data_IF_166594779399
#
_entry.id   IF_166594779399
#
_cell.length_a   1.000
_cell.length_b   1.000
_cell.length_c   1.000
_cell.angle_alpha   90.00
_cell.angle_beta   90.00
_cell.angle_gamma   90.00
#
_symmetry.space_group_name_H-M   'P 1'
#
loop_
_entity.id
_entity.type
_entity.pdbx_description
1 polymer ?
#
# COMPACT_ATOMS: atom_id res chain seq x y z
N UNK A 1 37.68 11.23 24.81
CA UNK A 1 38.73 9.75 24.56
C UNK A 1 38.08 9.57 23.07
N UNK A 2 39.35 9.23 22.34
CA UNK A 2 38.50 8.58 21.05
C UNK A 2 38.23 7.33 20.81
N UNK A 3 37.39 6.54 20.70
CA UNK A 3 37.43 5.06 20.62
C UNK A 3 37.83 4.43 19.40
N UNK A 4 38.15 5.17 18.65
CA UNK A 4 37.94 4.46 17.08
C UNK A 4 36.94 4.20 16.27
N UNK A 5 37.09 3.43 15.43
CA UNK A 5 35.90 2.95 14.31
C UNK A 5 35.78 1.69 15.44
N UNK A 6 34.22 1.97 15.85
CA UNK A 6 33.48 0.71 16.21
C UNK A 6 32.57 0.19 15.40
N UNK A 7 31.82 -1.26 15.23
CA UNK A 7 30.87 -1.81 14.57
C UNK A 7 29.67 -1.09 15.77
N UNK A 8 28.43 -1.23 14.55
CA UNK A 8 27.16 -0.93 15.13
C UNK A 8 26.39 -1.68 16.03
N UNK A 9 26.72 -3.11 16.37
CA UNK A 9 26.56 -3.67 17.31
C UNK A 9 27.09 -3.31 18.30
N UNK A 10 28.56 -3.30 18.38
CA UNK A 10 29.64 -3.09 19.28
C UNK A 10 29.02 -1.57 20.04
N UNK A 11 28.57 -0.35 19.39
CA UNK A 11 27.85 0.47 20.30
C UNK A 11 26.56 0.47 20.58
N UNK A 12 25.65 -0.35 20.03
CA UNK A 12 24.96 -0.86 20.40
C UNK A 12 25.08 -1.47 21.84
N UNK A 13 25.66 -2.83 22.37
CA UNK A 13 26.51 -3.38 22.66
C UNK A 13 26.91 -2.25 24.19
N UNK A 14 27.60 -1.39 23.90
CA UNK A 14 28.18 -0.45 25.05
C UNK A 14 27.35 0.34 25.26
N UNK A 15 26.57 0.80 25.08
CA UNK A 15 25.24 1.30 25.08
C UNK A 15 24.36 1.05 25.89
N UNK A 16 24.07 -0.10 25.72
CA UNK A 16 23.14 -1.18 26.32
C UNK A 16 23.83 -1.38 28.21
N UNK A 17 25.23 -1.74 27.76
CA UNK A 17 25.92 -1.84 28.97
C UNK A 17 26.18 -0.69 30.07
N UNK A 18 25.57 0.23 29.29
CA UNK A 18 26.08 1.76 30.38
C UNK A 18 27.89 2.04 30.12
N UNK A 19 28.76 1.74 29.49
CA UNK A 19 29.61 1.96 28.89
C UNK A 19 29.27 3.23 28.08
N UNK A 20 28.75 3.94 27.57
CA UNK A 20 28.32 4.71 26.09
C UNK A 20 27.01 5.39 27.10
N UNK A 21 27.20 6.46 26.95
CA UNK A 21 25.96 7.34 27.40
C UNK A 21 24.77 7.39 26.64
N UNK A 22 25.01 7.55 25.48
CA UNK A 22 24.15 7.94 24.45
C UNK A 22 24.52 9.41 24.03
N UNK A 23 25.23 9.58 24.79
CA UNK A 23 25.40 11.70 24.08
C UNK A 23 26.48 11.51 23.25
N UNK A 24 27.37 10.61 23.28
CA UNK A 24 28.99 10.96 22.61
C UNK A 24 28.48 11.00 20.66
N UNK A 25 29.54 11.68 20.17
CA UNK A 25 29.10 12.01 18.96
C UNK A 25 29.80 10.69 18.29
N UNK A 26 29.45 10.50 17.00
CA UNK A 26 29.43 9.54 15.56
C UNK A 26 29.48 9.96 14.77
N UNK A 27 30.14 9.77 13.89
CA UNK A 27 30.19 9.31 12.48
C UNK A 27 30.33 8.66 11.40
N UNK A 28 29.95 8.22 10.40
CA UNK A 28 29.92 7.17 9.54
C UNK A 28 30.36 8.04 8.06
N UNK A 29 30.71 7.20 7.43
CA UNK A 29 30.98 7.32 5.80
C UNK A 29 29.50 7.80 5.25
N UNK A 30 29.01 9.11 4.79
CA UNK A 30 28.17 9.66 3.91
C UNK A 30 27.15 10.26 4.85
N UNK A 31 27.71 10.54 6.22
CA UNK A 31 26.69 12.46 7.29
C UNK A 31 27.76 13.28 6.63
N UNK A 32 27.09 14.26 6.50
CA UNK A 32 27.43 15.68 6.21
C UNK A 32 27.67 16.28 7.76
N UNK A 33 27.42 15.78 8.91
CA UNK A 33 28.05 16.15 10.46
C UNK A 33 27.95 15.20 11.49
N UNK A 34 28.71 15.51 12.36
CA UNK A 34 28.46 14.23 13.36
C UNK A 34 27.11 14.44 14.57
N UNK A 35 26.99 13.34 14.70
CA UNK A 35 25.40 13.41 15.12
C UNK A 35 25.94 12.25 16.79
N UNK A 36 25.10 12.70 17.57
CA UNK A 36 24.87 11.70 18.97
C UNK A 36 24.55 9.95 18.42
N UNK A 37 25.22 9.20 19.52
CA UNK A 37 25.03 7.86 18.80
C UNK A 37 23.51 7.77 19.21
N UNK A 38 23.06 8.24 20.69
CA UNK A 38 21.40 7.95 20.47
C UNK A 38 20.31 8.23 19.21
N UNK A 39 20.54 9.01 18.21
CA UNK A 39 20.09 9.57 17.22
C UNK A 39 20.12 8.49 16.17
N UNK A 40 21.66 8.08 16.05
CA UNK A 40 21.66 6.92 15.37
C UNK A 40 21.54 5.99 15.74
N UNK A 41 21.71 5.13 16.74
CA UNK A 41 21.09 4.07 17.26
C UNK A 41 19.52 3.90 17.50
N UNK A 42 18.52 5.07 17.23
CA UNK A 42 17.59 5.20 16.91
C UNK A 42 17.05 5.23 15.20
N UNK A 43 18.18 5.55 15.05
CA UNK A 43 17.93 5.31 13.35
C UNK A 43 17.99 4.16 12.66
N UNK A 44 18.52 3.59 13.44
CA UNK A 44 19.21 2.26 12.90
C UNK A 44 19.94 1.59 11.51
N UNK A 45 20.87 0.83 11.72
CA UNK A 45 21.98 1.26 10.60
C UNK A 45 21.12 1.58 9.26
N UNK A 46 21.73 2.40 8.40
CA UNK A 46 21.02 2.93 7.61
C UNK A 46 21.15 1.81 6.69
N UNK A 47 19.95 1.51 5.45
CA UNK A 47 19.25 0.73 5.05
C UNK A 47 20.91 0.56 3.78
N UNK A 48 21.04 -0.91 3.46
CA UNK A 48 22.26 -0.43 2.23
C UNK A 48 22.11 0.54 0.90
N UNK A 49 22.87 0.93 0.77
CA UNK A 49 23.03 1.83 -0.62
C UNK A 49 22.62 0.53 -1.62
N UNK A 50 21.18 1.19 -2.78
CA UNK A 50 20.98 -0.26 -3.42
C UNK A 50 22.22 -0.71 -4.29
N UNK A 51 22.60 -1.75 -4.31
CA UNK A 51 23.89 -2.21 -5.05
C UNK A 51 24.05 -2.06 -6.27
N UNK A 52 23.12 -0.96 -6.92
CA UNK A 52 23.25 -1.13 -8.31
C UNK A 52 23.26 1.12 -9.10
N UNK A 53 23.87 1.39 -7.74
CA UNK A 53 23.63 2.94 -8.04
C UNK A 53 24.90 3.23 -8.49
N UNK A 54 26.02 2.51 -8.27
CA UNK A 54 27.33 2.45 -9.10
C UNK A 54 27.14 2.46 -10.68
N UNK A 55 26.24 1.34 -10.88
CA UNK A 55 26.87 1.09 -12.42
C UNK A 55 25.44 2.24 -13.28
N UNK A 56 24.63 2.26 -12.37
CA UNK A 56 23.55 3.39 -12.70
C UNK A 56 24.11 4.78 -13.45
N UNK A 57 25.33 4.91 -12.33
CA UNK A 57 26.10 6.32 -12.54
C UNK A 57 27.13 6.40 -13.52
N UNK A 58 27.96 5.16 -13.81
CA UNK A 58 28.50 5.31 -14.92
C UNK A 58 27.65 4.90 -16.42
N UNK A 59 26.96 4.33 -16.57
CA UNK A 59 25.93 4.07 -17.65
C UNK A 59 25.31 5.18 -17.97
N UNK A 60 25.10 6.07 -16.79
CA UNK A 60 24.12 7.76 -17.04
C UNK A 60 22.60 6.70 -17.52
N UNK A 61 21.84 5.50 -16.37
CA UNK A 61 20.54 5.06 -16.91
C UNK A 61 19.99 4.96 -15.74
N UNK A 62 19.05 4.96 -15.72
CA UNK A 62 17.88 5.17 -14.69
C UNK A 62 17.60 3.57 -14.07
N UNK A 63 17.56 3.66 -12.80
CA UNK A 63 17.50 2.03 -12.08
C UNK A 63 15.70 1.99 -11.71
N UNK A 64 15.65 0.60 -13.01
CA UNK A 64 14.58 -0.07 -12.74
C UNK A 64 14.20 -1.00 -12.00
N UNK A 65 13.91 -0.85 -10.80
CA UNK A 65 13.57 -1.93 -9.04
C UNK A 65 12.42 -2.34 -9.38
N UNK A 66 12.42 -3.94 -9.01
CA UNK A 66 11.27 -4.78 -9.43
C UNK A 66 10.87 -5.36 -7.99
N UNK A 67 10.24 -5.29 -7.39
CA UNK A 67 9.87 -6.03 -6.06
C UNK A 67 9.05 -7.07 -6.48
N UNK A 68 9.53 -8.30 -5.86
CA UNK A 68 8.49 -9.59 -6.46
C UNK A 68 8.92 -10.51 -5.38
N UNK A 69 7.97 -11.54 -4.50
CA UNK A 69 7.56 -12.37 -3.56
C UNK A 69 8.84 -13.41 -4.67
N UNK A 70 9.21 -14.50 -4.33
CA UNK A 70 9.96 -15.80 -5.07
C UNK A 70 8.89 -16.96 -4.24
N UNK A 71 8.15 -17.80 -4.93
CA UNK A 71 7.50 -17.85 -5.88
C UNK A 71 6.34 -16.89 -6.31
N UNK A 72 6.18 -16.02 -7.33
CA UNK A 72 4.64 -15.46 -7.43
C UNK A 72 3.87 -15.78 -8.40
N UNK A 73 3.10 -16.84 -7.77
CA UNK A 73 1.94 -17.31 -8.87
C UNK A 73 0.95 -16.66 -9.56
N UNK A 74 0.92 -15.58 -8.97
CA UNK A 74 -0.05 -14.22 -9.47
C UNK A 74 0.42 -13.34 -10.37
N UNK A 75 1.37 -13.31 -10.83
CA UNK A 75 1.92 -12.61 -11.79
C UNK A 75 2.88 -13.60 -12.65
N UNK A 76 2.20 -14.66 -12.85
CA UNK A 76 2.97 -15.73 -13.87
C UNK A 76 2.53 -14.89 -15.51
N UNK A 77 1.54 -14.67 -16.10
CA UNK A 77 1.44 -14.12 -16.88
C UNK A 77 2.37 -13.34 -17.61
N UNK A 78 1.99 -11.58 -16.43
CA UNK A 78 3.52 -10.59 -16.78
C UNK A 78 4.55 -10.89 -16.89
N UNK A 79 5.04 -11.98 -16.18
CA UNK A 79 6.54 -12.34 -15.85
C UNK A 79 6.85 -13.00 -17.07
N UNK A 80 5.93 -13.85 -17.53
CA UNK A 80 6.59 -14.71 -18.60
C UNK A 80 6.43 -13.48 -20.08
N UNK A 81 5.42 -12.44 -19.90
CA UNK A 81 5.23 -11.66 -20.89
C UNK A 81 6.87 -10.70 -21.23
N UNK A 82 7.04 -10.28 -20.25
CA UNK A 82 8.08 -8.82 -19.75
C UNK A 82 9.38 -9.82 -20.14
N UNK A 83 9.53 -11.31 -20.19
CA UNK A 83 10.70 -12.15 -20.34
C UNK A 83 10.76 -12.39 -22.30
N UNK A 84 9.48 -12.59 -22.84
CA UNK A 84 9.42 -12.91 -23.80
C UNK A 84 9.18 -11.36 -24.96
N UNK A 85 9.17 -10.67 -24.15
CA UNK A 85 8.18 -9.14 -25.40
C UNK A 85 9.51 -8.69 -25.93
N UNK A 86 9.56 -8.46 -27.29
CA UNK A 86 10.71 -8.17 -28.40
C UNK A 86 10.50 -6.53 -28.60
N UNK A 87 9.36 -5.90 -28.07
CA UNK A 87 8.89 -4.88 -28.25
C UNK A 87 9.29 -4.02 -26.46
N UNK A 88 9.39 -5.02 -25.55
CA UNK A 88 9.73 -4.19 -24.04
C UNK A 88 11.10 -4.23 -24.06
N UNK A 89 12.02 -4.95 -24.13
CA UNK A 89 13.50 -5.19 -24.62
C UNK A 89 14.21 -4.38 -24.83
N UNK A 90 14.20 -3.90 -25.91
CA UNK A 90 14.66 -2.12 -25.98
C UNK A 90 14.75 -0.93 -25.00
N UNK A 91 13.56 -0.80 -24.45
CA UNK A 91 13.10 0.23 -23.39
C UNK A 91 13.65 -0.44 -21.97
N UNK A 92 13.59 -1.73 -21.56
CA UNK A 92 14.41 -2.55 -20.13
C UNK A 92 15.92 -2.47 -20.53
N UNK A 93 16.37 -2.03 -21.90
CA UNK A 93 17.86 -2.04 -21.80
C UNK A 93 18.37 -0.54 -21.68
N UNK A 94 17.58 0.52 -21.66
CA UNK A 94 17.53 1.82 -21.00
C UNK A 94 18.09 1.89 -19.93
N UNK A 95 17.46 0.70 -18.89
CA UNK A 95 17.45 0.65 -17.64
C UNK A 95 18.68 -0.14 -17.02
N UNK A 96 19.22 -0.14 -16.09
CA UNK A 96 20.05 -0.87 -15.18
C UNK A 96 18.70 -1.22 -13.66
N UNK A 97 18.11 -2.60 -14.53
CA UNK A 97 17.30 -3.74 -14.01
C UNK A 97 17.75 -3.93 -12.42
N UNK A 98 16.99 -4.25 -11.70
CA UNK A 98 16.99 -5.09 -10.17
C UNK A 98 15.92 -5.17 -9.45
N UNK A 99 16.02 -6.55 -9.39
CA UNK A 99 15.39 -7.47 -8.69
C UNK A 99 15.74 -7.77 -7.07
N UNK A 100 14.34 -7.17 -6.59
CA UNK A 100 14.29 -6.93 -4.79
C UNK A 100 13.94 -7.82 -4.59
N UNK A 101 13.84 -9.50 -4.27
CA UNK A 101 13.49 -10.32 -3.44
C UNK A 101 13.43 -10.83 -1.70
N UNK A 102 14.09 -9.84 -1.21
CA UNK A 102 14.41 -9.86 -0.05
C UNK A 102 13.84 -8.68 0.79
N UNK A 103 12.49 -8.64 1.20
CA UNK A 103 11.66 -7.65 2.26
C UNK A 103 12.39 -7.81 3.07
N UNK A 104 12.96 -8.74 3.89
CA UNK A 104 13.54 -8.37 5.48
C UNK A 104 14.32 -6.97 6.15
N UNK A 105 14.77 -6.43 4.65
CA UNK A 105 15.95 -5.35 4.90
C UNK A 105 15.63 -4.70 4.09
N UNK A 106 14.52 -4.22 3.48
CA UNK A 106 13.83 -3.24 2.81
C UNK A 106 13.60 -1.97 3.24
N UNK A 107 14.57 -1.18 2.62
CA UNK A 107 14.18 0.47 3.46
C UNK A 107 12.84 1.19 2.81
N UNK A 108 11.88 1.02 4.14
CA UNK A 108 10.83 1.29 4.56
C UNK A 108 10.26 2.87 4.23
N UNK A 109 11.57 3.70 4.50
CA UNK A 109 11.78 5.21 3.94
C UNK A 109 11.80 5.31 2.49
N UNK A 110 12.15 4.56 1.60
CA UNK A 110 12.66 4.50 0.63
C UNK A 110 11.41 3.86 -0.45
N UNK A 111 10.92 2.36 -0.16
CA UNK A 111 10.19 1.59 -0.95
C UNK A 111 9.56 1.43 -0.35
N UNK A 112 7.95 2.59 -0.58
CA UNK A 112 6.88 2.66 -0.38
C UNK A 112 5.49 2.67 -1.57
N UNK A 113 5.46 1.59 -1.90
CA UNK A 113 4.48 0.98 -2.62
C UNK A 113 3.27 0.32 -2.47
N UNK A 114 2.30 0.05 -2.91
CA UNK A 114 1.25 -0.68 -2.72
C UNK A 114 1.54 -2.16 -2.21
N UNK A 115 1.97 -2.43 -0.77
CA UNK A 115 2.46 -3.73 -0.41
C UNK A 115 1.33 -4.79 -0.43
N UNK A 116 0.59 -4.85 -0.81
CA UNK A 116 -0.47 -5.64 -1.02
C UNK A 116 -0.92 -6.22 -2.63
N UNK A 117 -0.01 -5.85 -3.47
CA UNK A 117 0.49 -5.97 -4.81
C UNK A 117 1.19 -6.80 -4.91
N UNK A 118 1.25 -7.75 -5.62
CA UNK A 118 2.05 -8.99 -6.32
C UNK A 118 3.01 -8.23 -7.52
N UNK A 119 2.79 -7.50 -7.72
CA UNK A 119 4.19 -6.73 -9.13
C UNK A 119 4.11 -5.32 -8.33
N UNK A 120 5.25 -4.90 -7.89
CA UNK A 120 5.98 -4.09 -7.87
C UNK A 120 6.98 -3.10 -8.62
N UNK A 121 7.01 -2.02 -9.20
CA UNK A 121 8.07 -1.81 -9.66
C UNK A 121 8.63 -0.31 -9.01
N UNK A 122 9.50 0.26 -8.94
CA UNK A 122 10.17 1.55 -8.70
C UNK A 122 11.31 1.96 -9.68
N UNK A 123 11.04 3.40 -9.90
CA UNK A 123 12.04 3.87 -11.17
C UNK A 123 12.55 4.79 -10.11
N UNK A 124 13.63 5.01 -10.07
CA UNK A 124 14.67 6.16 -9.40
C UNK A 124 15.75 6.71 -10.77
N UNK A 125 16.93 7.70 -10.40
CA UNK A 125 17.42 8.10 -10.92
C UNK A 125 18.64 7.56 -9.77
N UNK A 126 20.02 7.53 -10.60
CA UNK A 126 21.10 6.70 -9.98
C UNK A 126 21.66 7.36 -8.60
N UNK A 127 21.25 9.05 -8.56
CA UNK A 127 21.25 9.43 -7.03
C UNK A 127 20.55 9.22 -5.71
N UNK A 128 19.31 8.28 -6.61
CA UNK A 128 18.33 8.03 -5.42
C UNK A 128 16.55 8.60 -5.57
N UNK A 129 16.91 10.18 -6.23
CA UNK A 129 16.02 10.20 -6.32
C UNK A 129 14.73 9.23 -7.20
N UNK A 130 13.11 9.13 -6.78
CA UNK A 130 12.30 8.39 -7.34
C UNK A 130 11.35 8.89 -8.50
N UNK A 131 11.45 8.09 -9.80
CA UNK A 131 10.80 9.02 -10.72
C UNK A 131 9.42 8.78 -10.72
N UNK A 132 9.29 7.58 -10.41
CA UNK A 132 7.56 6.78 -9.88
C UNK A 132 7.78 5.49 -9.77
N UNK A 133 6.05 5.06 -9.35
CA UNK A 133 5.89 3.71 -9.37
C UNK A 133 5.04 3.15 -10.43
N UNK A 134 5.34 1.70 -10.47
CA UNK A 134 4.06 1.57 -11.26
C UNK A 134 3.51 -0.21 -10.36
N UNK A 135 2.52 -0.33 -10.76
CA UNK A 135 1.55 -1.46 -9.92
C UNK A 135 0.06 -1.11 -10.52
N UNK A 136 0.11 -2.80 -10.53
CA UNK A 136 -1.74 -3.10 -11.06
C UNK A 136 -2.47 -3.94 -10.29
N UNK A 137 -3.50 -3.59 -10.13
CA UNK A 137 -4.57 -4.01 -9.45
C UNK A 137 -5.71 -4.96 -10.85
N UNK A 138 -4.97 -4.75 -11.87
CA UNK A 138 -5.83 -5.79 -12.71
C UNK A 138 -5.53 -6.65 -12.96
N UNK A 139 -4.20 -6.80 -12.97
CA UNK A 139 -3.21 -8.54 -12.94
C UNK A 139 -3.48 -8.61 -11.48
N UNK A 140 -3.68 -8.25 -11.37
CA UNK A 140 -4.26 -9.15 -9.55
C UNK A 140 -5.94 -9.47 -9.55
N UNK A 141 -6.47 -9.20 -10.56
CA UNK A 141 -7.62 -9.64 -11.03
C UNK A 141 -7.68 -11.03 -11.31
N UNK A 142 -6.81 -10.70 -12.55
CA UNK A 142 -6.60 -12.00 -13.63
C UNK A 142 -5.38 -12.18 -13.36
N UNK A 143 -4.85 -13.19 -13.03
CA UNK A 143 -3.47 -13.84 -12.90
C UNK A 143 -3.18 -14.56 -14.40
N UNK A 144 -3.77 -14.39 -15.67
CA UNK A 144 -3.57 -14.59 -16.76
C UNK A 144 -3.38 -13.13 -17.71
N UNK A 145 -3.76 -11.86 -17.33
CA UNK A 145 -3.45 -10.86 -18.08
C UNK A 145 -1.76 -11.00 -18.01
N UNK A 146 -1.84 -10.44 -19.41
CA UNK A 146 -0.19 -9.98 -20.16
C UNK A 146 -0.05 -8.75 -20.41
N UNK A 147 -0.68 -8.17 -20.31
CA UNK A 147 -1.01 -6.86 -21.07
C UNK A 147 0.66 -5.90 -20.46
N UNK A 148 1.28 -5.48 -21.31
CA UNK A 148 2.18 -4.68 -20.48
C UNK A 148 2.14 -3.27 -21.50
N UNK A 149 1.00 -2.78 -22.47
CA UNK A 149 1.40 -0.92 -22.60
C UNK A 149 1.45 -0.11 -21.72
N UNK A 150 0.45 -0.01 -20.69
CA UNK A 150 0.87 1.02 -19.56
C UNK A 150 1.73 0.73 -18.78
N UNK A 151 2.73 -0.71 -18.66
CA UNK A 151 3.92 -0.50 -17.86
C UNK A 151 5.29 -0.01 -18.81
N UNK A 152 5.28 -0.13 -20.51
CA UNK A 152 5.54 0.29 -21.41
C UNK A 152 5.47 1.84 -21.38
N UNK A 153 4.64 2.11 -21.25
CA UNK A 153 4.15 3.70 -20.94
C UNK A 153 4.74 4.33 -20.09
N UNK A 154 4.64 3.66 -18.60
CA UNK A 154 5.37 3.91 -17.20
C UNK A 154 6.76 4.12 -17.29
N UNK A 155 7.51 3.01 -18.40
CA UNK A 155 8.81 3.21 -18.27
C UNK A 155 9.35 4.47 -18.95
N UNK A 156 8.98 4.33 -20.43
CA UNK A 156 8.91 5.50 -21.04
C UNK A 156 8.91 7.15 -20.69
N UNK A 157 7.88 7.01 -19.74
CA UNK A 157 7.66 8.23 -19.04
C UNK A 157 8.71 8.82 -18.13
N UNK A 158 9.29 7.77 -17.33
CA UNK A 158 10.33 7.95 -16.40
C UNK A 158 11.64 8.05 -17.42
N UNK A 159 11.93 7.83 -18.41
CA UNK A 159 12.82 8.10 -19.52
C UNK A 159 12.25 9.35 -19.92
N UNK A 160 11.71 9.88 -19.86
CA UNK A 160 11.77 11.08 -20.03
C UNK A 160 11.75 11.66 -19.45
N UNK A 161 11.52 11.86 -17.83
CA UNK A 161 11.66 12.08 -17.25
C UNK A 161 13.39 12.28 -16.65
N UNK A 162 14.03 11.20 -16.89
CA UNK A 162 15.15 11.03 -16.91
C UNK A 162 16.22 11.78 -17.49
N UNK A 163 15.59 12.20 -19.00
CA UNK A 163 16.61 13.17 -19.90
C UNK A 163 16.47 14.43 -19.26
N UNK A 164 15.28 14.97 -18.55
CA UNK A 164 15.43 16.51 -18.34
C UNK A 164 16.02 16.54 -16.53
N UNK A 165 16.82 15.47 -16.30
CA UNK A 165 17.32 15.66 -14.85
C UNK A 165 18.78 16.00 -14.98
N UNK A 166 18.96 16.66 -13.74
CA UNK A 166 19.02 17.47 -12.88
C UNK A 166 17.43 18.32 -12.70
N UNK A 167 17.43 18.79 -13.89
CA UNK A 167 16.42 20.18 -14.18
C UNK A 167 15.33 20.26 -13.54
N UNK A 168 14.74 18.71 -13.58
CA UNK A 168 12.98 18.31 -12.89
C UNK A 168 13.25 18.14 -11.68
N UNK A 169 14.00 18.07 -10.66
CA UNK A 169 14.98 17.13 -9.63
C UNK A 169 13.27 17.85 -8.62
N UNK A 170 13.27 19.59 -8.82
CA UNK A 170 12.24 19.94 -7.72
C UNK A 170 10.62 19.18 -7.99
N UNK A 171 10.48 18.94 -9.33
CA UNK A 171 9.09 18.68 -9.30
C UNK A 171 8.60 16.78 -8.99
N UNK A 172 10.10 16.66 -8.49
CA UNK A 172 9.65 14.95 -7.81
C UNK A 172 9.46 14.85 -6.66
N UNK A 173 9.90 16.11 -5.97
CA UNK A 173 10.01 16.32 -4.30
C UNK A 173 9.00 15.10 -3.86
N UNK A 174 7.40 16.03 -4.31
CA UNK A 174 6.33 15.17 -3.76
C UNK A 174 6.07 13.52 -4.09
N UNK A 175 7.05 13.12 -4.99
CA UNK A 175 7.17 11.56 -5.05
C UNK A 175 8.10 11.00 -3.82
N UNK A 176 8.75 11.23 -3.35
CA UNK A 176 9.76 10.38 -2.81
C UNK A 176 9.10 10.23 -1.47
N UNK A 177 9.69 9.07 -1.04
CA UNK A 177 8.85 8.12 0.33
C UNK A 177 8.82 9.47 1.24
N UNK A 178 8.07 9.30 2.65
CA UNK A 178 8.16 9.82 3.23
C UNK A 178 8.67 9.05 4.74
N UNK A 179 8.60 9.32 5.89
CA UNK A 179 9.31 9.19 7.34
C UNK A 179 8.72 7.39 7.56
N UNK A 180 9.38 6.62 8.17
CA UNK A 180 9.00 5.33 8.02
C UNK A 180 9.58 5.07 9.39
N UNK A 181 7.98 4.77 10.33
CA UNK A 181 8.61 4.47 11.86
C UNK A 181 9.77 2.94 12.17
N UNK A 182 9.70 3.00 11.32
CA UNK A 182 10.91 1.42 11.60
C UNK A 182 11.75 1.35 10.07
N UNK A 183 12.76 1.34 10.00
CA UNK A 183 13.54 1.78 9.13
C UNK A 183 13.73 0.48 7.84
N UNK A 184 13.40 -0.96 8.26
CA UNK A 184 13.08 -1.99 7.84
C UNK A 184 11.88 -2.84 7.96
N UNK A 185 11.31 -3.91 7.29
CA UNK A 185 10.16 -4.72 8.04
C UNK A 185 10.58 -5.55 9.15
N UNK A 186 11.64 -6.39 9.51
CA UNK A 186 12.08 -6.67 10.54
C UNK A 186 12.64 -6.42 11.35
N UNK A 187 12.34 -4.72 11.80
CA UNK A 187 11.84 -3.90 13.33
C UNK A 187 10.59 -3.99 13.39
N UNK A 188 9.67 -3.92 12.86
CA UNK A 188 8.23 -4.04 13.34
C UNK A 188 8.40 -5.06 13.96
N UNK A 189 7.33 -4.82 15.47
CA UNK A 189 7.46 -5.48 16.38
C UNK A 189 6.24 -7.26 16.08
N UNK A 190 5.57 -7.28 15.12
CA UNK A 190 4.91 -8.14 14.77
C UNK A 190 5.55 -9.25 13.81
N UNK A 191 6.55 -8.30 13.32
CA UNK A 191 7.60 -8.92 12.66
C UNK A 191 8.86 -9.66 13.38
N UNK A 192 9.27 -8.71 14.35
CA UNK A 192 10.71 -9.01 14.83
C UNK A 192 11.26 -10.73 15.43
N UNK A 193 12.18 -11.12 15.51
CA UNK A 193 12.67 -12.30 15.71
C UNK A 193 11.98 -13.24 14.94
N UNK A 194 11.10 -13.41 14.14
CA UNK A 194 10.52 -14.26 13.32
C UNK A 194 11.29 -14.82 12.21
N UNK A 195 12.53 -13.10 11.54
CA UNK A 195 12.74 -13.36 10.22
C UNK A 195 13.95 -12.91 10.55
N UNK A 196 14.90 -13.52 10.17
CA UNK A 196 16.25 -13.20 9.63
C UNK A 196 16.77 -11.89 8.67
N UNK A 197 17.90 -11.45 9.14
CA UNK A 197 18.34 -10.48 7.82
C UNK A 197 17.86 -10.59 6.40
N UNK A 198 18.85 -12.00 6.03
CA UNK A 198 18.93 -12.95 5.39
C UNK A 198 18.26 -13.67 4.67
N UNK A 199 17.88 -14.14 3.58
CA UNK A 199 17.32 -15.17 2.74
C UNK A 199 17.74 -16.73 3.43
N UNK A 200 17.31 -17.23 4.06
CA UNK A 200 17.62 -18.77 4.03
C UNK A 200 17.74 -19.39 2.33
N UNK A 201 19.49 -19.71 2.07
CA UNK A 201 19.08 -20.20 0.54
C UNK A 201 19.05 -21.79 0.79
N UNK A 202 19.22 -22.61 1.95
CA UNK A 202 18.96 -23.84 1.77
C UNK A 202 18.05 -24.67 1.95
N UNK A 203 16.94 -23.94 0.94
CA UNK A 203 15.56 -24.46 0.81
C UNK A 203 14.53 -24.02 1.79
N UNK A 204 15.06 -23.04 2.12
CA UNK A 204 13.97 -22.67 2.98
C UNK A 204 13.46 -20.69 2.89
N UNK A 205 14.07 -20.14 1.66
CA UNK A 205 13.84 -18.64 1.37
C UNK A 205 12.60 -18.99 1.22
N UNK A 206 11.41 -18.67 1.12
CA UNK A 206 10.05 -18.60 1.30
C UNK A 206 9.71 -18.33 2.60
N UNK A 207 9.75 -19.08 3.52
CA UNK A 207 9.50 -19.30 5.07
C UNK A 207 10.38 -18.31 5.61
N UNK A 208 11.55 -17.86 5.09
CA UNK A 208 12.26 -16.82 5.80
C UNK A 208 12.14 -15.23 4.86
N UNK A 209 11.45 -15.36 4.62
CA UNK A 209 11.18 -14.24 3.75
C UNK A 209 9.70 -13.55 4.47
N UNK A 210 9.88 -12.36 4.65
CA UNK A 210 8.67 -11.30 4.77
C UNK A 210 8.13 -11.21 3.78
N UNK A 211 7.15 -11.49 3.79
CA UNK A 211 5.58 -11.03 2.51
C UNK A 211 5.27 -9.87 2.25
N UNK A 212 5.68 -8.80 1.22
CA UNK A 212 5.01 -7.76 1.33
C UNK A 212 3.88 -7.07 1.99
N UNK A 213 2.85 -7.63 1.82
CA UNK A 213 1.68 -7.47 2.58
C UNK A 213 1.70 -7.40 4.31
N UNK A 214 2.65 -8.29 4.71
CA UNK A 214 2.63 -8.42 6.09
C UNK A 214 3.25 -7.26 6.89
N UNK A 215 4.12 -6.24 5.67
CA UNK A 215 4.63 -5.36 6.43
C UNK A 215 3.57 -4.41 6.87
N UNK A 216 2.47 -4.06 5.97
CA UNK A 216 1.15 -3.23 6.29
C UNK A 216 0.32 -4.02 7.10
N UNK A 217 0.27 -5.47 7.31
CA UNK A 217 -0.08 -5.88 8.51
C UNK A 217 0.36 -6.14 9.48
N UNK A 218 1.52 -5.60 9.72
CA UNK A 218 2.69 -5.44 10.60
C UNK A 218 2.32 -4.12 11.32
N UNK A 219 2.13 -3.46 10.51
CA UNK A 219 1.98 -1.65 11.13
C UNK A 219 0.64 -1.42 11.65
N UNK A 220 -0.52 -2.14 11.23
CA UNK A 220 -1.72 -1.87 11.70
C UNK A 220 -1.87 -2.82 13.19
N UNK A 221 -1.08 -4.13 12.90
CA UNK A 221 -1.37 -4.94 14.37
C UNK A 221 -0.06 -3.78 15.36
N UNK A 222 0.56 -3.22 14.83
CA UNK A 222 1.53 -2.18 16.00
C UNK A 222 0.72 -1.17 16.22
N UNK A 223 0.22 -0.54 15.90
CA UNK A 223 -0.92 0.49 16.22
C UNK A 223 -1.99 -0.25 17.23
N UNK A 224 -2.72 -1.51 16.87
CA UNK A 224 -3.32 -1.87 17.40
C UNK A 224 -3.18 -2.57 18.80
N UNK A 225 -1.72 -3.22 18.97
CA UNK A 225 -1.42 -3.52 20.30
C UNK A 225 -1.43 -2.72 21.20
N UNK A 226 -0.99 -1.36 20.64
CA UNK A 226 -0.97 -0.32 21.62
C UNK A 226 -2.19 0.22 22.53
N UNK A 227 -3.00 -0.51 22.13
CA UNK A 227 -4.59 0.09 22.41
C UNK A 227 -4.58 1.42 21.48
N UNK A 228 -4.38 1.72 20.57
CA UNK A 228 -4.73 2.44 19.80
C UNK A 228 -5.64 2.58 18.46
N UNK A 229 -6.21 3.75 17.73
CA UNK A 229 -7.05 2.35 16.55
C UNK A 229 -6.03 2.96 15.40
N UNK A 230 -6.43 2.22 14.57
CA UNK A 230 -5.65 1.95 12.84
C UNK A 230 -5.95 3.35 12.55
N UNK A 231 -4.92 3.43 11.87
CA UNK A 231 -4.88 5.31 11.11
C UNK A 231 -5.54 4.69 10.11
N UNK A 232 -6.63 5.42 9.36
CA UNK A 232 -7.47 5.27 8.21
C UNK A 232 -6.23 5.21 6.74
N UNK A 233 -5.23 5.60 6.55
CA UNK A 233 -3.95 5.37 5.48
C UNK A 233 -3.25 4.23 5.65
N UNK A 234 -4.06 3.42 7.18
CA UNK A 234 -3.36 2.20 7.34
C UNK A 234 -4.81 0.91 6.71
N UNK A 235 -5.41 1.69 7.09
CA UNK A 235 -6.98 0.68 6.59
C UNK A 235 -6.97 0.75 5.04
N UNK A 236 -6.75 1.68 4.31
CA UNK A 236 -7.65 2.30 2.99
C UNK A 236 -6.06 2.68 2.40
N UNK A 237 -4.57 2.11 2.34
CA UNK A 237 -3.19 2.37 1.72
C UNK A 237 -4.03 2.32 0.35
N UNK A 238 -3.21 3.16 -0.23
CA UNK A 238 -2.80 3.16 -2.05
C UNK A 238 -4.47 3.27 -2.18
N UNK A 239 -5.33 4.43 -2.32
CA UNK A 239 -6.40 3.80 -2.43
C UNK A 239 -6.46 4.75 -4.35
N UNK A 240 -7.06 3.87 -4.97
CA UNK A 240 -7.09 3.95 -6.43
C UNK A 240 -8.39 4.48 -6.96
N UNK A 241 -7.70 5.16 -8.03
CA UNK A 241 -8.49 6.48 -9.01
C UNK A 241 -10.23 6.59 -8.80
N UNK A 242 -10.90 5.16 -8.87
CA UNK A 242 -11.98 4.88 -8.21
C UNK A 242 -12.79 5.20 -7.22
N UNK A 243 -11.86 5.52 -5.98
CA UNK A 243 -12.09 6.01 -5.12
C UNK A 243 -12.38 7.32 -4.96
N UNK A 244 -12.51 7.93 -6.20
CA UNK A 244 -12.63 9.60 -6.28
C UNK A 244 -13.78 9.91 -7.26
N UNK A 245 -14.25 8.27 -8.33
CA UNK A 245 -14.56 8.05 -9.62
C UNK A 245 -13.98 8.65 -10.50
N UNK A 246 -13.15 8.08 -10.97
CA UNK A 246 -11.64 8.02 -12.18
C UNK A 246 -11.71 6.49 -12.32
N UNK A 247 -12.32 6.13 -13.53
CA UNK A 247 -11.59 5.04 -14.37
C UNK A 247 -10.17 5.01 -15.18
N UNK A 248 -9.27 5.05 -14.66
CA UNK A 248 -7.81 5.02 -15.78
C UNK A 248 -7.49 4.04 -16.64
N UNK A 249 -7.23 4.06 -18.00
CA UNK A 249 -6.75 3.68 -18.85
C UNK A 249 -5.63 2.16 -18.83
N UNK A 250 -5.62 0.89 -18.20
CA UNK A 250 -4.81 0.52 -18.21
C UNK A 250 -3.06 0.49 -19.21
N UNK A 251 -3.52 0.51 -20.28
CA UNK A 251 -3.08 1.03 -21.89
C UNK A 251 -1.80 2.15 -21.77
N UNK A 252 -2.77 4.08 -20.56
CA UNK A 252 -1.72 4.56 -20.88
C UNK A 252 -1.22 4.89 -19.30
N UNK A 253 -0.55 5.84 -18.84
CA UNK A 253 0.52 6.47 -17.96
C UNK A 253 -0.89 6.52 -17.04
N UNK A 254 -2.20 7.40 -17.17
CA UNK A 254 -2.83 7.99 -16.58
C UNK A 254 -4.08 8.68 -17.07
N UNK A 255 -4.49 8.00 -18.24
CA UNK A 255 -5.78 8.45 -19.45
C UNK A 255 -6.61 7.91 -18.62
N UNK A 256 -7.67 9.36 -18.26
CA UNK A 256 -9.15 8.74 -18.09
C UNK A 256 -9.63 8.30 -19.08
N UNK A 257 -10.44 7.05 -18.84
CA UNK A 257 -11.48 6.31 -19.69
C UNK A 257 -12.99 6.75 -19.45
N UNK A 258 -13.15 6.89 -17.92
CA UNK A 258 -14.07 7.04 -17.55
C UNK A 258 -14.47 7.66 -15.79
N UNK A 259 -15.55 8.48 -15.98
CA UNK A 259 -15.81 9.41 -14.60
C UNK A 259 -17.29 9.04 -14.33
N UNK A 260 -17.46 9.02 -13.15
CA UNK A 260 -18.37 7.89 -12.67
C UNK A 260 -19.17 9.16 -11.99
N UNK A 261 -20.87 9.18 -12.31
CA UNK A 261 -21.88 10.16 -12.28
C UNK A 261 -22.37 10.36 -11.38
N UNK A 262 -21.84 11.66 -10.53
CA UNK A 262 -21.85 12.31 -9.11
C UNK A 262 -20.84 11.87 -8.17
N UNK A 263 -19.89 11.82 -8.78
CA UNK A 263 -18.76 11.48 -8.06
C UNK A 263 -17.37 13.03 -7.96
N UNK A 264 -16.67 12.71 -7.03
CA UNK A 264 -15.97 13.88 -6.61
C UNK A 264 -15.01 14.52 -8.09
N UNK A 265 -14.64 13.53 -8.78
CA UNK A 265 -14.13 13.32 -10.29
C UNK A 265 -15.21 14.53 -10.95
N UNK A 266 -16.34 13.80 -11.25
CA UNK A 266 -17.12 14.48 -12.46
C UNK A 266 -17.58 16.49 -11.57
N UNK A 267 -17.40 16.42 -9.80
CA UNK A 267 -17.97 17.72 -9.52
C UNK A 267 -16.70 18.30 -9.64
N UNK A 268 -15.26 17.83 -9.91
CA UNK A 268 -14.27 18.70 -10.38
C UNK A 268 -14.01 18.75 -12.11
N UNK A 269 -15.06 18.60 -12.81
CA UNK A 269 -14.81 19.31 -13.97
C UNK A 269 -14.08 17.97 -14.91
N UNK A 270 -13.36 17.02 -14.25
CA UNK A 270 -12.86 15.88 -15.15
C UNK A 270 -13.68 15.27 -16.02
N UNK A 271 -13.20 14.74 -17.02
CA UNK A 271 -13.52 13.59 -17.88
C UNK A 271 -13.16 12.79 -18.72
N UNK A 272 -13.92 11.66 -19.41
CA UNK A 272 -13.09 10.83 -20.29
C UNK A 272 -12.17 11.70 -21.50
N UNK A 273 -11.14 10.85 -21.83
CA UNK A 273 -10.46 11.18 -22.99
C UNK A 273 -9.39 12.12 -22.17
N UNK A 274 -9.24 12.78 -20.41
CA UNK A 274 -8.42 13.16 -20.30
C UNK A 274 -6.82 12.55 -19.71
N UNK A 275 -5.99 13.13 -19.91
CA UNK A 275 -4.70 12.83 -19.67
C UNK A 275 -4.38 13.28 -18.68
N UNK A 276 -3.86 13.10 -17.15
CA UNK A 276 -3.60 13.11 -16.15
C UNK A 276 -1.75 13.57 -16.34
N UNK A 277 -1.32 14.63 -16.44
CA UNK A 277 -0.45 14.86 -16.90
C UNK A 277 0.28 15.40 -15.23
N UNK A 278 -0.34 15.84 -14.26
CA UNK A 278 0.13 15.57 -12.64
C UNK A 278 -0.94 16.02 -11.82
N UNK A 279 -0.15 15.43 -10.43
CA UNK A 279 -1.26 16.03 -9.43
C UNK A 279 -0.14 16.47 -8.04
N UNK A 280 -0.42 17.77 -7.87
CA UNK A 280 -0.10 18.77 -6.47
C UNK A 280 1.64 18.80 -7.09
N UNK A 281 1.60 18.83 -8.79
CA UNK A 281 2.97 19.15 -9.42
C UNK A 281 3.99 17.81 -9.54
N UNK A 282 3.58 16.96 -9.34
CA UNK A 282 3.97 15.30 -8.96
C UNK A 282 3.29 15.45 -10.60
N UNK A 283 4.18 14.87 -11.56
CA UNK A 283 4.30 14.38 -13.03
C UNK A 283 3.69 12.85 -12.37
N UNK A 284 3.13 12.38 -13.07
CA UNK A 284 2.62 10.87 -13.02
C UNK A 284 3.33 10.03 -14.69
N UNK A 285 3.61 9.21 -14.03
CA UNK A 285 4.28 7.75 -14.91
C UNK A 285 3.18 6.89 -14.99
N UNK A 286 2.45 6.01 -13.86
CA UNK A 286 1.32 5.68 -13.59
C UNK A 286 0.05 5.88 -12.94
N UNK A 287 -0.62 4.72 -12.86
CA UNK A 287 -1.98 4.99 -12.15
C UNK A 287 -1.65 4.51 -10.40
N UNK A 288 -0.31 3.70 -10.42
CA UNK A 288 0.03 3.95 -8.98
C UNK A 288 0.30 5.01 -8.13
N UNK A 289 1.14 6.32 -9.37
CA UNK A 289 1.49 7.21 -9.15
C UNK A 289 0.08 8.51 -7.89
N UNK A 290 -0.87 8.35 -9.14
CA UNK A 290 -2.05 8.85 -8.32
C UNK A 290 -2.32 8.07 -7.44
N UNK A 291 -2.47 7.09 -7.17
CA UNK A 291 -2.96 6.10 -5.90
C UNK A 291 -2.06 6.75 -4.79
N UNK A 292 -0.76 6.92 -4.81
CA UNK A 292 0.24 7.39 -3.84
C UNK A 292 -0.33 8.93 -3.38
N UNK A 293 -0.50 10.12 -4.43
CA UNK A 293 -0.73 11.20 -4.43
C UNK A 293 -1.97 10.73 -3.55
N UNK A 294 -3.14 10.29 -4.01
CA UNK A 294 -4.36 10.02 -2.64
C UNK A 294 -3.83 9.63 -1.45
N UNK A 295 -2.70 8.74 -1.67
CA UNK A 295 -2.74 8.21 0.11
C UNK A 295 -1.79 9.26 0.99
N UNK A 296 -1.04 10.32 -0.15
CA UNK A 296 -0.18 11.06 0.99
C UNK A 296 -1.09 12.49 1.03
N UNK A 297 -2.46 12.59 0.35
CA UNK A 297 -3.61 13.34 1.08
C UNK A 297 -4.06 13.37 2.45
N UNK A 298 -4.40 14.07 2.87
CA UNK A 298 -5.27 14.18 4.12
C UNK A 298 -6.47 13.87 4.07
N UNK A 299 -6.90 13.16 5.33
CA UNK A 299 -8.43 13.34 5.66
C UNK A 299 -9.63 14.02 4.86
N UNK A 300 -9.22 15.16 4.62
CA UNK A 300 -9.80 17.17 3.82
C UNK A 300 -9.02 17.21 3.16
N UNK A 301 -9.40 17.96 2.40
CA UNK A 301 -7.78 19.05 0.89
C UNK A 301 -8.52 18.93 -0.22
N UNK A 302 -7.33 19.29 -0.87
CA UNK A 302 -7.66 19.67 -2.49
C UNK A 302 -6.58 19.16 -3.33
N UNK A 303 -6.73 18.57 -4.47
CA UNK A 303 -5.69 18.12 -5.27
C UNK A 303 -5.55 19.03 -6.76
N UNK A 304 -4.38 19.42 -6.88
CA UNK A 304 -4.17 20.21 -7.98
C UNK A 304 -3.82 19.64 -8.94
N UNK A 305 -4.88 19.11 -10.29
CA UNK A 305 -4.74 18.07 -11.17
C UNK A 305 -4.11 18.99 -12.65
N UNK A 306 -2.69 18.79 -12.90
CA UNK A 306 -2.84 19.21 -14.22
C UNK A 306 -3.46 18.15 -15.57
N UNK A 307 -4.02 18.36 -16.15
CA UNK A 307 -4.58 17.85 -17.62
C UNK A 307 -3.97 18.05 -18.77
N UNK A 308 -3.82 16.92 -19.56
CA UNK A 308 -3.85 17.24 -21.68
C UNK A 308 -5.61 16.80 -21.39
N UNK A 309 -6.18 17.73 -22.35
CA UNK A 309 -7.92 17.68 -22.88
C UNK A 309 -7.44 18.32 -24.09
N UNK A 310 -7.67 17.37 -25.30
CA UNK A 310 -7.52 17.45 -26.49
C UNK A 310 -6.39 18.47 -27.07
N UNK A 311 -5.19 18.19 -26.53
CA UNK A 311 -4.13 18.87 -26.82
C UNK A 311 -3.60 19.87 -26.20
N UNK A 312 -4.57 20.95 -25.48
CA UNK A 312 -4.32 21.51 -23.93
C UNK A 312 -4.52 21.76 -22.93
N UNK A 313 -3.28 21.92 -21.84
CA UNK A 313 -3.32 22.30 -20.74
C UNK A 313 -4.73 22.43 -20.14
N UNK A 314 -5.00 22.15 -19.28
CA UNK A 314 -6.22 22.61 -18.25
C UNK A 314 -5.63 22.16 -16.42
N UNK A 315 -5.93 23.34 -15.84
CA UNK A 315 -6.21 22.88 -14.35
C UNK A 315 -7.65 22.60 -13.61
N UNK A 316 -7.56 21.80 -13.06
CA UNK A 316 -8.32 20.82 -12.38
C UNK A 316 -8.57 20.58 -10.99
N UNK A 317 -9.17 21.92 -10.05
CA UNK A 317 -8.79 21.05 -8.53
C UNK A 317 -10.01 20.05 -8.33
N UNK A 318 -9.82 19.24 -7.95
CA UNK A 318 -10.05 17.95 -6.94
C UNK A 318 -10.46 17.91 -5.53
N UNK A 319 -11.92 18.63 -5.11
CA UNK A 319 -11.83 18.81 -3.69
C UNK A 319 -11.99 17.32 -3.02
N UNK A 320 -11.76 16.76 -1.51
CA UNK A 320 -11.41 16.17 -0.93
C UNK A 320 -12.40 16.41 0.48
N UNK A 321 -13.60 15.51 0.72
CA UNK A 321 -14.12 15.65 1.74
C UNK A 321 -14.22 14.81 2.80
N UNK A 322 -13.96 15.37 4.31
CA UNK A 322 -13.71 14.24 5.19
C UNK A 322 -14.20 13.07 5.19
N UNK A 323 -13.52 12.23 4.95
CA UNK A 323 -13.46 10.72 5.18
C UNK A 323 -13.65 10.12 3.90
N UNK A 324 -13.30 10.81 2.53
CA UNK A 324 -13.63 10.34 1.22
C UNK A 324 -12.73 9.25 1.08
N UNK A 325 -11.61 8.88 1.61
CA UNK A 325 -11.08 7.66 1.97
C UNK A 325 -11.69 5.88 2.07
N UNK A 326 -12.74 6.71 2.87
CA UNK A 326 -13.60 5.36 3.73
C UNK A 326 -14.55 4.90 2.16
N UNK A 327 -14.46 5.12 1.43
CA UNK A 327 -14.93 5.25 0.04
C UNK A 327 -13.90 3.80 -0.84
N UNK A 328 -12.87 3.61 -0.57
CA UNK A 328 -12.16 2.92 -1.44
C UNK A 328 -12.43 1.46 -0.97
N UNK A 329 -12.73 0.54 -2.07
CA UNK A 329 -13.13 -1.19 -1.85
C UNK A 329 -11.76 -1.84 -1.42
N UNK A 330 -11.06 -1.77 -0.13
CA UNK A 330 -10.44 -2.65 0.27
C UNK A 330 -10.89 -4.43 0.25
N UNK A 331 -11.67 -4.46 -0.23
CA UNK A 331 -12.23 -6.14 -0.07
C UNK A 331 -11.54 -6.94 -0.82
N UNK A 332 -11.07 -7.07 -1.66
CA UNK A 332 -9.91 -7.86 -2.28
C UNK A 332 -8.37 -7.81 -1.84
N UNK A 333 -8.21 -7.19 -1.43
CA UNK A 333 -7.28 -6.78 -0.41
C UNK A 333 -6.47 -7.58 0.40
N UNK A 334 -5.21 -8.40 0.41
CA UNK A 334 -5.19 -9.30 1.19
C UNK A 334 -4.75 -8.81 2.71
N UNK A 335 -4.32 -7.67 2.56
CA UNK A 335 -4.55 -7.24 3.81
C UNK A 335 -5.82 -7.07 4.99
N UNK A 336 -6.70 -6.95 3.67
CA UNK A 336 -8.08 -6.71 4.46
C UNK A 336 -8.49 -8.72 5.21
N UNK A 337 -7.62 -9.38 5.02
CA UNK A 337 -8.04 -10.65 5.69
C UNK A 337 -7.24 -10.34 7.68
N UNK A 338 -6.42 -10.08 8.03
CA UNK A 338 -6.16 -9.74 9.35
C UNK A 338 -7.28 -9.08 9.69
N UNK A 339 -7.54 -7.87 9.03
CA UNK A 339 -8.67 -6.65 9.37
C UNK A 339 -9.66 -7.14 9.87
N UNK A 340 -10.18 -8.33 9.14
CA UNK A 340 -11.82 -9.36 9.50
C UNK A 340 -11.19 -9.48 10.72
N UNK A 341 -10.79 -9.97 11.24
CA UNK A 341 -10.42 -10.79 12.17
C UNK A 341 -10.36 -9.75 13.53
N UNK A 342 -9.69 -8.45 13.00
CA UNK A 342 -9.84 -7.50 14.57
C UNK A 342 -10.88 -6.87 14.06
N UNK A 343 -11.89 -6.61 13.33
CA UNK A 343 -13.07 -6.28 13.34
C UNK A 343 -14.38 -6.78 13.58
N UNK A 344 -14.66 -7.84 13.15
CA UNK A 344 -15.58 -8.50 13.20
C UNK A 344 -15.56 -10.10 13.77
N UNK A 345 -14.04 -10.67 13.92
CA UNK A 345 -14.21 -12.13 14.24
C UNK A 345 -13.86 -13.16 12.94
N UNK A 346 -13.53 -12.70 12.22
CA UNK A 346 -13.11 -12.79 11.09
C UNK A 346 -14.33 -13.47 9.77
N UNK A 347 -15.17 -13.05 10.07
CA UNK A 347 -16.43 -12.77 8.85
C UNK A 347 -15.60 -12.57 7.62
N UNK A 348 -16.59 -13.05 6.14
CA UNK A 348 -16.16 -12.18 5.07
C UNK A 348 -17.42 -11.63 4.76
N UNK A 349 -17.61 -10.16 4.54
CA UNK A 349 -19.18 -9.86 4.33
C UNK A 349 -19.21 -9.54 2.90
N UNK A 350 -20.24 -9.47 2.62
CA UNK A 350 -20.61 -8.78 1.18
C UNK A 350 -22.18 -7.93 0.83
N UNK A 351 -22.03 -6.79 0.92
CA UNK A 351 -23.59 -5.98 0.60
C UNK A 351 -23.78 -6.18 -0.61
N UNK A 352 -25.00 -6.83 -0.33
CA UNK A 352 -26.24 -7.18 -1.25
C UNK A 352 -26.69 -6.02 -2.12
N UNK A 353 -26.31 -6.76 -3.63
CA UNK A 353 -26.99 -6.24 -4.99
C UNK A 353 -28.19 -5.17 -4.57
N UNK A 354 -28.71 -4.87 -5.30
CA UNK A 354 -29.87 -3.79 -5.69
C UNK A 354 -31.26 -4.95 -5.94
N UNK A 355 -30.97 -5.99 -6.76
CA UNK A 355 -31.48 -7.03 -7.33
C UNK A 355 -31.44 -8.21 -6.17
N UNK A 356 -30.53 -8.35 -5.57
CA UNK A 356 -30.59 -9.42 -4.69
C UNK A 356 -31.14 -8.86 -3.15
N UNK A 357 -31.39 -7.61 -3.33
CA UNK A 357 -32.04 -7.11 -2.17
C UNK A 357 -33.55 -7.00 -2.30
N UNK A 358 -34.21 -6.81 -3.77
CA UNK A 358 -35.44 -6.92 -3.86
C UNK A 358 -35.57 -8.30 -4.14
N UNK A 359 -35.06 -8.93 -4.73
CA UNK A 359 -35.65 -10.24 -4.63
C UNK A 359 -35.88 -10.96 -2.88
N UNK A 360 -35.40 -10.08 -1.59
CA UNK A 360 -35.68 -10.31 -0.78
C UNK A 360 -36.05 -9.32 0.27
N UNK A 361 -36.91 -8.75 -0.91
CA UNK A 361 -37.92 -7.32 -0.21
C UNK A 361 -37.58 -6.35 0.50
N UNK A 362 -35.91 -6.42 0.75
CA UNK A 362 -34.84 -5.32 1.43
C UNK A 362 -34.79 -3.82 1.10
N UNK A 363 -35.31 -3.08 1.22
CA UNK A 363 -35.04 -1.73 1.30
C UNK A 363 -33.19 -1.47 0.77
N UNK A 364 -33.00 -0.45 -0.21
CA UNK A 364 -31.75 -0.45 -1.23
C UNK A 364 -31.03 0.50 -0.18
N UNK A 365 -31.72 1.39 1.27
CA UNK A 365 -30.62 2.00 1.86
C UNK A 365 -30.26 1.33 2.95
N UNK A 366 -30.98 0.09 3.55
CA UNK A 366 -30.61 -0.40 5.06
C UNK A 366 -29.27 -1.29 4.91
N UNK A 367 -28.77 -1.83 6.46
CA UNK A 367 -27.73 -2.72 5.88
C UNK A 367 -28.23 -3.94 5.59
N UNK A 368 -26.94 -4.79 4.67
CA UNK A 368 -27.30 -5.72 4.64
C UNK A 368 -26.11 -6.64 3.96
N UNK A 369 -25.28 -6.72 5.05
CA UNK A 369 -24.33 -7.62 4.61
C UNK A 369 -24.06 -9.28 5.04
N UNK A 370 -24.24 -9.89 3.90
CA UNK A 370 -24.13 -10.90 3.69
C UNK A 370 -22.91 -11.89 4.35
N UNK A 371 -23.08 -12.52 5.06
CA UNK A 371 -21.83 -13.45 5.56
C UNK A 371 -21.41 -14.91 4.36
N UNK A 372 -20.39 -14.45 3.79
CA UNK A 372 -20.17 -15.45 2.93
C UNK A 372 -19.14 -16.29 3.55
N UNK A 373 -18.40 -15.94 4.26
CA UNK A 373 -17.53 -16.95 5.45
C UNK A 373 -17.47 -16.39 6.64
N UNK A 374 -17.15 -17.61 7.79
CA UNK A 374 -16.39 -17.46 8.80
C UNK A 374 -15.53 -18.10 8.98
N UNK A 375 -14.24 -17.00 9.37
CA UNK A 375 -12.96 -18.15 10.06
C UNK A 375 -13.41 -19.12 11.15
N UNK A 376 -12.60 -20.29 11.14
CA UNK A 376 -12.46 -21.36 11.55
C UNK A 376 -11.16 -21.46 12.48
N UNK A 377 -10.34 -20.94 12.76
CA UNK A 377 -9.03 -20.65 13.73
C UNK A 377 -8.67 -19.50 13.96
N UNK A 378 -7.95 -19.62 15.60
CA UNK A 378 -7.40 -18.02 15.91
C UNK A 378 -8.32 -17.32 16.01
N UNK A 379 -7.60 -15.87 16.16
CA UNK A 379 -8.07 -14.80 15.90
C UNK A 379 -9.36 -14.83 14.83
N UNK A 380 -9.44 -15.49 14.05
CA UNK A 380 -10.90 -15.58 12.78
C UNK A 380 -11.91 -16.56 13.00
N UNK A 381 -11.91 -17.22 14.12
CA UNK A 381 -13.09 -18.05 14.24
C UNK A 381 -13.44 -17.48 15.40
N UNK A 382 -13.27 -16.17 15.86
CA UNK A 382 -14.02 -15.83 17.10
C UNK A 382 -15.70 -15.06 16.65
N UNK A 383 -16.24 -14.90 15.13
CA UNK A 383 -17.77 -14.81 15.15
C UNK A 383 -18.44 -16.38 15.03
N UNK A 384 -17.46 -17.01 14.72
CA UNK A 384 -17.92 -18.61 14.84
C UNK A 384 -18.10 -18.84 16.39
N UNK A 385 -17.10 -19.27 17.18
CA UNK A 385 -17.68 -19.16 18.65
C UNK A 385 -18.71 -18.39 19.09
N UNK A 386 -18.62 -17.18 18.50
CA UNK A 386 -19.68 -16.15 19.11
C UNK A 386 -21.52 -17.06 18.27
N UNK A 387 -21.72 -18.08 17.76
CA UNK A 387 -22.93 -18.37 16.96
C UNK A 387 -22.70 -18.06 15.47
N UNK A 388 -22.49 -17.19 14.92
CA UNK A 388 -22.36 -16.90 13.52
C UNK A 388 -22.23 -17.68 12.33
N UNK A 389 -22.77 -17.91 11.54
CA UNK A 389 -22.79 -18.86 10.40
C UNK A 389 -22.76 -17.96 9.38
N UNK A 390 -22.06 -19.20 7.92
CA UNK A 390 -22.66 -18.74 6.92
C UNK A 390 -23.97 -18.55 6.58
N UNK A 391 -23.95 -17.54 5.38
CA UNK A 391 -25.08 -17.35 4.83
C UNK A 391 -26.22 -16.32 5.82
N UNK A 392 -25.82 -16.18 7.16
CA UNK A 392 -26.35 -15.10 8.02
C UNK A 392 -26.82 -13.59 6.98
N UNK A 393 -27.47 -13.23 7.32
CA UNK A 393 -27.68 -11.43 6.90
C UNK A 393 -27.61 -10.80 7.75
N UNK A 394 -26.27 -9.81 8.25
CA UNK A 394 -25.99 -8.78 9.02
C UNK A 394 -26.97 -7.80 8.85
N UNK A 395 -27.68 -6.88 9.59
CA UNK A 395 -29.09 -5.94 9.05
C UNK A 395 -28.88 -4.82 10.71
N UNK A 396 -27.87 -5.07 11.47
CA UNK A 396 -27.37 -3.97 12.22
C UNK A 396 -26.20 -4.26 12.88
N UNK A 397 -24.74 -3.58 13.20
CA UNK A 397 -23.73 -3.96 13.74
C UNK A 397 -23.47 -2.37 13.97
N UNK A 398 -22.72 -2.91 15.24
CA UNK A 398 -22.58 -1.28 16.13
C UNK A 398 -23.68 -0.22 16.62
N UNK A 399 -24.63 -0.56 16.71
CA UNK A 399 -25.33 0.41 16.42
C UNK A 399 -25.90 0.94 15.11
N UNK A 400 -25.22 0.58 14.02
CA UNK A 400 -25.33 1.22 12.82
C UNK A 400 -26.18 0.27 12.06
N UNK A 401 -27.19 0.70 10.76
CA UNK A 401 -28.25 -0.17 9.97
C UNK A 401 -28.47 0.46 8.50
N UNK A 402 -27.54 1.71 8.65
CA UNK A 402 -27.62 2.36 7.21
C UNK A 402 -27.19 1.35 6.02
N UNK A 403 -27.10 0.83 5.09
CA UNK A 403 -26.34 0.21 3.75
C UNK A 403 -25.09 0.69 3.82
N UNK A 404 -23.98 0.30 4.02
CA UNK A 404 -22.42 -0.01 4.07
C UNK A 404 -21.62 -0.79 3.72
N UNK A 405 -20.55 -0.70 2.62
CA UNK A 405 -19.60 -1.81 2.37
C UNK A 405 -19.07 -2.67 3.25
N UNK A 406 -18.32 -4.06 3.58
CA UNK A 406 -17.79 -4.54 4.37
C UNK A 406 -16.29 -3.65 4.90
N UNK A 407 -15.83 -3.02 3.73
CA UNK A 407 -14.70 -2.14 3.55
C UNK A 407 -15.11 -0.61 4.54
N UNK A 408 -16.28 -0.36 4.19
CA UNK A 408 -16.48 0.96 5.38
C UNK A 408 -16.70 0.72 6.82
N UNK A 409 -17.51 -0.52 7.12
CA UNK A 409 -17.42 -1.62 7.86
C UNK A 409 -16.28 -1.45 8.87
N UNK A 410 -15.29 -1.64 7.77
CA UNK A 410 -13.37 -2.16 8.64
C UNK A 410 -13.38 -0.74 9.37
N UNK A 411 -13.52 0.21 8.10
CA UNK A 411 -13.19 1.38 8.87
C UNK A 411 -13.55 2.03 10.14
N UNK A 412 -14.78 1.82 9.86
CA UNK A 412 -15.72 2.72 11.23
C UNK A 412 -15.08 1.70 12.37
N UNK A 413 -15.00 0.20 12.24
CA UNK A 413 -15.18 -0.12 13.92
C UNK A 413 -13.21 -0.35 14.09
N UNK A 414 -12.39 -0.13 13.11
CA UNK A 414 -10.88 -0.13 13.57
C UNK A 414 -10.45 1.36 14.10
N UNK A 415 -11.25 2.15 13.37
CA UNK A 415 -10.96 3.86 13.84
C UNK A 415 -11.60 3.90 15.14
N UNK A 416 -12.68 3.75 15.58
CA UNK A 416 -13.34 3.76 17.13
C UNK A 416 -13.86 3.00 17.57
N UNK A 417 -13.40 1.86 17.83
CA UNK A 417 -13.51 0.25 18.77
C UNK A 417 -11.84 0.01 18.70
N UNK A 418 -11.64 -0.61 19.90
CA UNK A 418 -10.33 -1.47 20.55
C UNK A 418 -10.56 -2.72 20.72
N UNK A 419 -8.90 -3.43 21.15
CA UNK A 419 -9.25 -4.71 21.64
C UNK A 419 -10.33 -4.80 22.77
N UNK A 420 -10.43 -6.22 22.55
CA UNK A 420 -11.59 -6.58 23.64
C UNK A 420 -12.87 -6.14 23.66
N UNK A 421 -13.16 -4.69 23.07
CA UNK A 421 -14.47 -4.01 23.22
C UNK A 421 -15.53 -5.24 22.57
N UNK A 422 -16.89 -5.23 22.92
CA UNK A 422 -17.77 -6.15 21.90
C UNK A 422 -18.45 -5.11 21.15
N UNK A 423 -18.29 -6.38 20.05
CA UNK A 423 -19.40 -5.52 18.61
C UNK A 423 -20.83 -6.24 18.60
N UNK A 424 -21.71 -6.01 18.74
CA UNK A 424 -23.22 -5.93 18.96
C UNK A 424 -23.24 -6.10 17.53
N UNK A 425 -23.91 -7.17 17.26
CA UNK A 425 -24.56 -7.23 15.51
C UNK A 425 -25.63 -7.81 15.77
N UNK A 426 -26.97 -6.92 15.11
CA UNK A 426 -28.57 -7.87 14.58
C UNK A 426 -28.43 -9.14 13.19
N UNK A 427 -28.73 -10.04 13.67
CA UNK A 427 -28.64 -11.36 12.27
C UNK A 427 -29.81 -11.55 11.76
N UNK A 428 -29.99 -11.73 10.78
CA UNK A 428 -31.32 -12.61 10.13
C UNK A 428 -31.02 -13.44 9.66
N UNK A 429 -31.55 -14.69 10.14
CA UNK A 429 -31.21 -16.06 9.58
C UNK A 429 -32.36 -17.19 9.40
N UNK A 430 -32.71 -17.04 8.09
CA UNK A 430 -34.21 -17.68 8.08
C UNK A 430 -35.13 -16.37 8.47
N UNK A 431 -36.10 -17.00 9.01
CA UNK A 431 -37.34 -16.17 9.63
C UNK A 431 -37.00 -14.99 10.79
N UNK A 432 -35.62 -16.04 11.83
CA UNK A 432 -35.40 -15.80 12.86
C UNK A 432 -34.34 -14.18 12.74
N UNK A 433 -34.41 -13.20 13.96
CA UNK A 433 -33.61 -12.41 13.94
C UNK A 433 -32.94 -12.72 15.25
N UNK A 434 -31.83 -12.68 15.29
CA UNK A 434 -30.78 -13.20 16.19
C UNK A 434 -29.94 -11.99 16.56
N UNK A 435 -29.20 -11.87 17.72
CA UNK A 435 -28.33 -10.92 18.53
C UNK A 435 -27.01 -11.36 18.94
N UNK A 436 -26.20 -11.23 18.09
CA UNK A 436 -24.42 -11.58 18.87
C UNK A 436 -23.49 -10.84 19.09
N UNK A 437 -22.88 -11.14 20.26
CA UNK A 437 -22.22 -10.62 20.60
C UNK A 437 -20.34 -10.87 20.54
N UNK A 438 -19.62 -10.24 19.53
CA UNK A 438 -18.66 -10.95 18.70
C UNK A 438 -17.20 -9.66 19.56
N UNK A 439 -16.40 -10.30 20.49
CA UNK A 439 -15.50 -9.81 21.13
C UNK A 439 -14.25 -9.53 19.76
N UNK A 440 -13.73 -8.30 19.81
CA UNK A 440 -13.22 -7.64 18.88
C UNK A 440 -11.90 -8.06 19.03
N UNK A 441 -10.54 -8.39 17.93
CA UNK A 441 -9.22 -8.34 18.27
C UNK A 441 -8.52 -7.46 18.25
#
# INVERSE_FOLDING_TARGET
KELGILSLEELQRRRQSGELSGSEYVWREGMTQWERLDAILQAGPPPPPIPTTTRAKKTNKPLLIVLRCVPCMACRGIDASILSSKELQPVLDSFVCVRVINANNLDLSRFQFDYDLSFSTMLFNADGTLYGRYGSWHHQRDALDSTTSGYTAALNAALALHKDYPGNKDALAGKQGGPAPFAVPIEIPALAGKYGRDLNWDGKVVQSCVHCHQIGDAFRAWHRNQGKPVPPDLIYPMPMPETVGLTLDSEFAARVSEVDKGSLAEAAGLKAGDDLVSVNGQSLISIADFAWVLHRTPETGALQITVNRAGAAQKVTLNLPKGWRQKSDISKRVGTWPMRAMAFGGMSLTDLTDEERAKRGLKTTGMALLVKHVGQYGPHAVAKKAGVLKDDLIIAADGMNQRISEGELIGHLLTNRMQKEILKITVVRGEKTLEFAVPMQ
#
